data_IF_143210608871
#
_entry.id   IF_143210608871
#
_cell.length_a   1.000
_cell.length_b   1.000
_cell.length_c   1.000
_cell.angle_alpha   90.00
_cell.angle_beta   90.00
_cell.angle_gamma   90.00
#
_symmetry.space_group_name_H-M   'P 1'
#
loop_
_entity.id
_entity.type
_entity.pdbx_description
1 polymer ?
#
# COMPACT_ATOMS: atom_id res chain seq x y z
N UNK A 1 -0.06 19.98 3.98
CA UNK A 1 0.68 18.25 4.19
C UNK A 1 -0.54 17.46 4.60
N UNK A 2 -0.97 17.05 3.06
CA UNK A 2 -1.67 15.80 2.80
C UNK A 2 -1.47 15.12 1.45
N UNK A 3 -0.21 15.45 0.84
CA UNK A 3 -0.02 15.80 -0.38
C UNK A 3 0.99 14.39 -0.49
N UNK A 4 2.12 14.22 0.29
CA UNK A 4 2.71 13.44 0.91
C UNK A 4 2.48 11.96 1.11
N UNK A 5 1.19 11.60 1.30
CA UNK A 5 0.54 10.31 1.43
C UNK A 5 -0.06 10.03 0.40
N UNK A 6 -0.24 10.56 -0.47
CA UNK A 6 -0.92 10.70 -1.87
C UNK A 6 0.57 10.28 -2.55
N UNK A 7 1.43 10.87 -2.54
CA UNK A 7 3.07 10.50 -3.53
C UNK A 7 3.40 9.67 -3.11
N UNK A 8 3.48 8.70 -1.99
CA UNK A 8 3.67 7.44 -1.76
C UNK A 8 2.59 6.59 -2.27
N UNK A 9 1.49 6.38 -1.70
CA UNK A 9 0.84 5.60 -2.25
C UNK A 9 0.84 5.32 -4.23
N UNK A 10 0.72 6.65 -4.56
CA UNK A 10 1.27 6.11 -6.13
C UNK A 10 2.47 5.79 -6.15
N UNK A 11 3.72 5.73 -5.44
CA UNK A 11 4.93 5.18 -6.15
C UNK A 11 4.35 3.48 -5.51
N UNK A 12 3.48 3.64 -4.93
CA UNK A 12 3.41 1.83 -4.12
C UNK A 12 2.68 1.54 -5.51
N UNK A 13 1.78 2.17 -5.85
CA UNK A 13 1.18 1.57 -7.05
C UNK A 13 1.59 1.24 -8.43
N UNK A 14 2.73 1.98 -8.98
CA UNK A 14 3.49 2.21 -9.94
C UNK A 14 4.77 0.99 -9.58
N UNK A 15 4.83 0.35 -8.17
CA UNK A 15 5.79 -0.76 -8.12
C UNK A 15 4.70 -1.93 -8.24
N UNK A 16 3.14 -1.93 -7.82
CA UNK A 16 2.13 -3.19 -7.92
C UNK A 16 1.57 -3.72 -9.58
N UNK A 17 2.06 -2.27 -10.41
CA UNK A 17 1.36 -2.07 -11.52
C UNK A 17 2.64 -3.05 -12.60
N UNK A 18 4.05 -2.86 -12.47
CA UNK A 18 4.95 -3.43 -12.63
C UNK A 18 5.61 -4.75 -12.29
N UNK A 19 4.39 -5.29 -11.08
CA UNK A 19 4.32 -6.83 -10.71
C UNK A 19 2.97 -7.35 -11.45
N UNK A 20 2.11 -6.50 -12.65
CA UNK A 20 1.21 -7.53 -12.79
C UNK A 20 -0.27 -7.35 -12.01
N UNK A 21 0.03 -6.64 -10.90
CA UNK A 21 -1.06 -6.38 -9.91
C UNK A 21 -2.07 -4.74 -9.96
N UNK A 22 -3.33 -5.27 -9.74
CA UNK A 22 -4.54 -3.81 -10.69
C UNK A 22 -4.42 -3.52 -9.08
N UNK A 23 -3.61 -2.39 -9.14
CA UNK A 23 -3.26 -1.10 -7.96
C UNK A 23 -3.91 -0.50 -8.35
N UNK A 24 -4.66 0.53 -7.16
CA UNK A 24 -5.11 1.91 -6.95
C UNK A 24 -5.39 2.62 -5.82
N UNK A 25 -4.83 3.80 -5.92
CA UNK A 25 -5.49 4.89 -4.77
C UNK A 25 -7.14 5.33 -4.77
N UNK A 26 -7.57 4.65 -3.31
CA UNK A 26 -8.61 5.32 -3.19
C UNK A 26 -8.78 6.20 -2.37
N UNK A 27 -9.54 7.23 -2.18
CA UNK A 27 -10.11 8.19 -0.89
C UNK A 27 -11.20 7.69 -0.61
N UNK A 28 -11.77 7.76 0.76
CA UNK A 28 -12.83 7.67 1.34
C UNK A 28 -13.14 9.50 1.53
N UNK A 29 -14.30 8.95 1.85
CA UNK A 29 -15.69 10.64 2.03
C UNK A 29 -14.66 11.38 3.50
N UNK A 30 -14.74 10.70 3.77
CA UNK A 30 -13.09 10.77 5.32
C UNK A 30 -11.98 11.21 5.00
N UNK A 31 -11.97 11.53 4.00
CA UNK A 31 -10.38 11.84 3.41
C UNK A 31 -9.13 10.96 4.04
N UNK A 32 -9.20 9.67 4.29
CA UNK A 32 -8.46 8.98 4.40
C UNK A 32 -8.70 7.98 2.70
N UNK A 33 -6.99 7.53 2.79
CA UNK A 33 -6.65 7.00 1.31
C UNK A 33 -5.51 6.02 1.84
N UNK A 34 -5.80 5.37 0.54
CA UNK A 34 -5.61 3.89 1.01
C UNK A 34 -5.18 3.22 -0.88
N UNK A 35 -3.86 2.16 -1.40
CA UNK A 35 -4.44 1.29 -2.14
C UNK A 35 -4.90 0.40 -1.70
N UNK A 36 -5.89 -0.08 -3.26
CA UNK A 36 -6.52 -1.25 -3.54
C UNK A 36 -5.74 -1.65 -3.78
N UNK A 37 -5.18 -3.19 -4.04
CA UNK A 37 -4.91 -4.33 -4.59
C UNK A 37 -5.39 -5.75 -4.96
N UNK A 38 -5.05 -6.06 -6.19
CA UNK A 38 -5.98 -6.68 -6.87
C UNK A 38 -5.08 -7.44 -7.60
N UNK A 39 -5.15 -8.90 -7.38
CA UNK A 39 -4.24 -10.33 -8.29
C UNK A 39 -5.31 -10.57 -9.19
N UNK A 40 -5.13 -10.33 -10.50
CA UNK A 40 -5.73 -10.80 -11.34
C UNK A 40 -6.53 -12.38 -11.69
N UNK A 41 -5.19 -12.68 -11.06
CA UNK A 41 -4.96 -14.37 -11.34
C UNK A 41 -5.80 -15.28 -10.07
N UNK A 42 -6.25 -13.85 -9.02
CA UNK A 42 -7.50 -14.68 -8.06
C UNK A 42 -8.17 -13.56 -7.72
N UNK A 43 -8.61 -12.90 -8.18
CA UNK A 43 -9.51 -11.95 -8.62
C UNK A 43 -10.75 -11.68 -7.36
N UNK A 44 -11.20 -12.71 -6.65
CA UNK A 44 -11.50 -12.77 -5.53
C UNK A 44 -10.99 -11.98 -3.89
N UNK A 45 -9.48 -11.89 -4.01
CA UNK A 45 -8.39 -11.46 -3.40
C UNK A 45 -8.07 -9.70 -3.88
N UNK A 46 -8.61 -9.24 -2.63
CA UNK A 46 -7.87 -7.58 -2.68
C UNK A 46 -7.45 -7.25 -1.41
N UNK A 47 -6.22 -6.83 -1.57
CA UNK A 47 -5.74 -5.98 -0.39
C UNK A 47 -5.21 -4.69 0.00
N UNK A 48 -5.93 -3.63 1.12
CA UNK A 48 -5.85 -2.57 0.86
C UNK A 48 -4.41 -1.97 2.15
N UNK A 49 -3.80 -0.90 1.62
CA UNK A 49 -2.80 -0.85 2.11
C UNK A 49 -2.99 0.60 2.48
N UNK A 50 -2.78 1.19 3.53
CA UNK A 50 -2.25 2.92 3.94
C UNK A 50 -1.06 3.06 3.90
N UNK A 51 -1.32 4.28 3.83
CA UNK A 51 0.24 5.25 4.26
C UNK A 51 -0.26 6.01 5.30
N UNK A 52 0.49 5.66 6.24
CA UNK A 52 0.58 6.96 7.68
C UNK A 52 2.00 7.39 8.25
N UNK A 53 1.80 8.68 8.81
CA UNK A 53 3.25 9.05 9.03
C UNK A 53 3.55 8.31 10.71
N UNK A 54 4.53 8.55 11.15
CA UNK A 54 5.24 8.14 12.29
C UNK A 54 5.62 9.50 12.93
N UNK A 55 4.83 9.28 14.04
CA UNK A 55 5.06 10.83 15.21
C UNK A 55 6.76 10.80 16.18
N UNK A 56 7.35 9.64 15.93
CA UNK A 56 8.37 8.92 16.23
C UNK A 56 9.78 9.99 16.63
N UNK A 57 9.68 10.85 15.26
CA UNK A 57 11.00 11.69 15.37
C UNK A 57 10.82 13.04 14.34
N UNK A 58 11.51 13.82 14.32
CA UNK A 58 11.29 15.47 14.19
C UNK A 58 10.61 15.37 12.47
N UNK A 59 11.46 14.40 11.75
CA UNK A 59 10.91 14.45 10.48
C UNK A 59 9.77 13.27 10.31
N UNK A 60 8.74 13.13 9.75
CA UNK A 60 7.76 12.18 9.62
C UNK A 60 8.31 10.70 9.19
N UNK A 61 8.82 10.24 9.41
CA UNK A 61 8.90 8.46 8.59
C UNK A 61 7.21 8.01 8.14
N UNK A 62 7.16 7.77 6.84
CA UNK A 62 6.33 7.25 6.61
C UNK A 62 6.09 5.39 6.73
N UNK A 63 5.15 4.97 7.11
CA UNK A 63 4.94 3.47 6.37
C UNK A 63 3.80 3.19 6.06
N UNK A 64 4.20 2.21 5.12
CA UNK A 64 2.66 1.41 4.69
C UNK A 64 2.14 0.51 5.78
N UNK A 65 0.91 0.46 6.28
CA UNK A 65 0.64 -0.35 6.95
C UNK A 65 -0.53 -1.22 5.73
N UNK A 66 -0.66 -2.39 6.49
CA UNK A 66 -1.87 -3.30 6.53
C UNK A 66 -3.56 -2.91 6.97
N UNK A 67 -4.33 -3.53 5.97
CA UNK A 67 -5.65 -2.78 6.56
C UNK A 67 -6.08 -3.60 7.86
N UNK A 68 -5.65 -4.40 8.58
CA UNK A 68 -5.33 -4.94 10.11
C UNK A 68 -4.50 -4.05 10.99
N UNK A 69 -3.90 -3.13 10.62
CA UNK A 69 -3.14 -2.27 10.93
C UNK A 69 -1.81 -2.18 11.70
N UNK A 70 -1.45 -3.61 11.01
CA UNK A 70 0.27 -4.11 11.09
C UNK A 70 1.45 -2.75 10.05
N UNK A 71 2.34 -2.92 10.99
CA UNK A 71 3.49 -1.84 9.71
C UNK A 71 3.95 -3.21 8.70
N UNK A 72 3.57 -2.31 7.49
CA UNK A 72 4.32 -3.34 6.40
C UNK A 72 6.22 -2.85 5.97
N UNK A 73 5.59 -1.67 5.82
CA UNK A 73 7.10 -1.29 5.24
C UNK A 73 6.92 -0.17 5.62
N UNK A 74 8.66 0.47 5.03
CA UNK A 74 8.82 2.02 4.82
C UNK A 74 8.59 2.48 3.86
N UNK A 75 7.64 3.31 3.26
CA UNK A 75 7.50 4.20 2.53
C UNK A 75 8.45 4.77 1.65
N UNK A 76 9.87 4.78 2.18
CA UNK A 76 11.04 5.20 0.91
C UNK A 76 11.44 3.65 0.23
N UNK A 77 10.95 2.61 0.69
CA UNK A 77 11.09 1.54 -0.15
C UNK A 77 9.32 0.92 -0.46
N UNK A 78 8.96 1.55 -1.66
CA UNK A 78 7.71 0.70 -1.84
C UNK A 78 7.68 -0.51 -3.12
N UNK A 79 9.45 -0.83 -3.38
CA UNK A 79 9.61 -2.14 -3.82
C UNK A 79 9.46 -3.28 -2.86
N UNK A 80 9.84 -3.00 -1.68
CA UNK A 80 9.98 -3.94 -0.51
C UNK A 80 8.49 -4.21 -0.11
N UNK A 81 7.49 -2.61 -0.42
CA UNK A 81 6.38 -2.56 0.29
C UNK A 81 5.50 -3.94 -1.23
N UNK A 82 5.49 -3.44 -2.00
CA UNK A 82 4.69 -4.34 -3.27
C UNK A 82 5.32 -5.57 -3.57
N UNK A 83 6.24 -5.94 -2.87
CA UNK A 83 6.65 -7.57 -2.73
C UNK A 83 5.99 -8.37 -1.95
N UNK A 84 6.07 -7.32 -0.39
CA UNK A 84 5.51 -8.02 0.29
C UNK A 84 3.80 -8.28 0.27
N UNK A 85 3.11 -7.48 -0.47
CA UNK A 85 1.65 -7.52 -0.66
C UNK A 85 1.49 -8.59 -2.02
N UNK A 86 2.24 -8.69 -2.86
CA UNK A 86 2.22 -9.50 -3.64
C UNK A 86 2.06 -11.32 -3.19
N UNK A 87 3.11 -10.95 -2.12
CA UNK A 87 3.12 -12.75 -1.23
C UNK A 87 1.98 -12.85 -0.55
N UNK A 88 1.74 -11.99 -0.07
CA UNK A 88 0.36 -12.17 0.60
C UNK A 88 -1.17 -12.42 -0.28
N UNK A 89 -1.15 -11.89 -1.09
CA UNK A 89 -2.07 -12.27 -2.12
C UNK A 89 -1.48 -13.50 -3.42
N UNK A 90 -1.04 -14.26 -3.44
CA UNK A 90 -0.49 -15.04 -3.75
C UNK A 90 -0.50 -16.59 -2.61
N UNK A 91 0.02 -15.81 -1.57
CA UNK A 91 -0.39 -17.36 -0.70
C UNK A 91 -1.75 -17.43 -0.31
N UNK A 92 -2.58 -16.68 -0.33
CA UNK A 92 -4.58 -16.87 -0.18
C UNK A 92 -5.07 -17.13 -1.28
N UNK A 93 -4.30 -17.55 -2.27
CA UNK A 93 -4.88 -18.62 -3.29
C UNK A 93 -4.69 -20.28 -3.61
N UNK A 94 -4.24 -20.92 -2.50
CA UNK A 94 -4.01 -21.78 -2.16
C UNK A 94 -4.98 -23.06 -1.17
#
# INVERSE_FOLDING_TARGET
>A
MGDDNFEHLERLVSELDARGLLARVVQTQSGRRFVRVINPNATSLAENVTCRPTAVSDIPDWWYCWSWGERMHTADDPAGAATKVARVLAAVGE
#
